data_IF_055200893843
#
_entry.id   IF_055200893843
#
_cell.length_a   1.000
_cell.length_b   1.000
_cell.length_c   1.000
_cell.angle_alpha   90.00
_cell.angle_beta   90.00
_cell.angle_gamma   90.00
#
_symmetry.space_group_name_H-M   'P 1'
#
loop_
_entity.id
_entity.type
_entity.pdbx_description
1 polymer ?
#
# COMPACT_ATOMS: atom_id res chain seq x y z
N UNK A 1 -6.68 17.21 28.00
CA UNK A 1 -6.68 17.67 26.80
C UNK A 1 -5.46 18.04 26.25
N UNK A 2 -4.78 16.89 24.95
CA UNK A 2 -3.19 16.73 25.05
C UNK A 2 -3.04 17.72 23.50
N UNK A 3 -2.06 18.12 23.42
CA UNK A 3 -1.71 18.65 22.12
C UNK A 3 -0.97 17.61 20.84
N UNK A 4 -1.79 17.24 19.70
CA UNK A 4 -1.62 16.65 18.43
C UNK A 4 -1.35 17.17 17.20
N UNK A 5 -0.09 16.51 16.83
CA UNK A 5 0.48 17.30 15.69
C UNK A 5 0.53 16.05 14.86
N UNK A 6 -0.16 16.11 13.47
CA UNK A 6 -0.62 15.26 12.63
C UNK A 6 0.42 15.49 11.50
N UNK A 7 1.35 15.35 10.84
CA UNK A 7 2.27 15.94 9.48
C UNK A 7 1.84 15.08 8.44
N UNK A 8 0.93 15.90 7.34
CA UNK A 8 0.42 15.48 6.17
C UNK A 8 -0.98 14.94 5.94
N UNK A 9 -1.93 15.63 5.32
CA UNK A 9 -3.18 15.82 5.36
C UNK A 9 -3.60 14.49 4.47
N UNK A 10 -3.11 13.49 4.38
CA UNK A 10 -3.32 12.01 3.54
C UNK A 10 -4.06 11.22 4.27
N UNK A 11 -5.40 10.40 4.02
CA UNK A 11 -6.13 9.78 4.22
C UNK A 11 -6.28 9.84 5.93
N UNK A 12 -5.62 9.01 6.65
CA UNK A 12 -5.19 8.10 7.79
C UNK A 12 -5.09 9.39 8.90
N UNK A 13 -4.21 10.32 8.28
CA UNK A 13 -3.71 11.31 9.41
C UNK A 13 -5.36 12.31 9.00
N UNK A 14 -5.83 12.22 8.30
CA UNK A 14 -7.32 13.06 8.56
C UNK A 14 -8.49 12.58 9.28
N UNK A 15 -8.33 11.41 8.80
CA UNK A 15 -9.32 10.32 9.95
C UNK A 15 -9.27 10.39 11.26
N UNK A 16 -7.23 9.96 11.63
CA UNK A 16 -7.32 10.13 13.08
C UNK A 16 -7.30 11.47 13.62
N UNK A 17 -7.14 12.87 13.23
CA UNK A 17 -7.18 13.84 13.28
C UNK A 17 -8.57 14.58 13.61
N UNK A 18 -9.18 13.80 12.71
CA UNK A 18 -10.95 14.32 13.35
C UNK A 18 -11.29 13.46 14.19
N UNK A 19 -11.37 11.85 14.42
CA UNK A 19 -11.51 11.61 15.78
C UNK A 19 -10.94 12.08 17.04
N UNK A 20 -10.07 12.29 17.21
CA UNK A 20 -8.92 12.62 18.08
C UNK A 20 -9.50 14.46 18.69
N UNK A 21 -9.86 15.04 17.67
CA UNK A 21 -10.49 16.68 18.00
C UNK A 21 -12.04 15.89 18.69
N UNK A 22 -12.53 14.92 17.83
CA UNK A 22 -13.98 14.41 18.71
C UNK A 22 -13.85 14.41 20.30
N UNK A 23 -12.64 13.58 20.52
CA UNK A 23 -12.20 12.96 21.73
C UNK A 23 -11.86 14.22 22.64
N UNK A 24 -11.76 15.36 21.86
CA UNK A 24 -11.52 16.49 22.88
C UNK A 24 -10.06 17.25 22.73
N UNK A 25 -8.69 16.65 21.88
CA UNK A 25 -7.34 17.16 22.03
C UNK A 25 -7.30 18.13 20.75
N UNK A 26 -6.61 18.80 20.80
CA UNK A 26 -5.94 19.78 20.72
C UNK A 26 -5.27 19.45 19.15
N UNK A 27 -5.88 19.55 18.08
CA UNK A 27 -5.37 18.97 16.64
C UNK A 27 -5.24 19.44 15.52
N UNK A 28 -4.00 19.68 15.23
CA UNK A 28 -3.03 20.52 14.34
C UNK A 28 -2.68 19.57 12.87
N UNK A 29 -3.76 20.09 11.91
CA UNK A 29 -2.89 18.84 10.48
C UNK A 29 -1.47 20.08 10.16
N UNK A 30 -0.31 19.59 9.74
CA UNK A 30 0.60 20.17 8.84
C UNK A 30 0.74 19.84 7.66
N UNK A 31 0.38 20.54 6.38
CA UNK A 31 0.48 19.84 5.04
C UNK A 31 1.36 20.79 3.98
N UNK A 32 2.27 20.10 3.99
CA UNK A 32 3.39 20.53 2.84
C UNK A 32 2.92 21.72 1.28
N UNK A 33 1.71 21.19 0.78
CA UNK A 33 1.25 21.31 -0.33
C UNK A 33 0.24 22.55 -0.23
N UNK A 34 -0.34 23.31 -0.80
CA UNK A 34 -1.64 23.89 -1.24
C UNK A 34 -2.74 23.27 -1.04
N UNK A 35 -4.05 23.85 -0.69
CA UNK A 35 -4.96 22.84 -0.30
C UNK A 35 -5.94 22.26 -1.84
N UNK A 36 -5.59 22.88 -2.85
CA UNK A 36 -5.80 22.24 -3.97
C UNK A 36 -5.04 21.14 -4.56
N UNK A 37 -4.04 21.25 -4.51
CA UNK A 37 -2.84 19.67 -4.36
C UNK A 37 -2.29 18.80 -3.42
N UNK A 38 -3.72 18.72 -2.24
CA UNK A 38 -3.18 17.62 -1.39
C UNK A 38 -3.08 16.26 -1.98
N UNK A 39 -4.60 16.05 -3.18
CA UNK A 39 -5.27 15.07 -3.60
C UNK A 39 -4.06 15.18 -5.08
N UNK A 40 -3.46 13.76 -5.40
CA UNK A 40 -3.72 13.44 -7.06
C UNK A 40 -4.92 13.49 -7.87
N UNK A 41 -4.91 14.00 -8.69
CA UNK A 41 -6.26 13.97 -9.98
C UNK A 41 -6.69 12.80 -10.59
N UNK A 42 -6.75 11.66 -9.53
CA UNK A 42 -7.30 10.52 -10.38
C UNK A 42 -8.55 9.28 -9.09
N UNK A 43 -8.41 8.81 -9.85
CA UNK A 43 -9.74 7.99 -8.83
C UNK A 43 -8.90 6.34 -7.70
N UNK A 44 -10.10 6.08 -7.11
CA UNK A 44 -9.11 5.08 -6.70
C UNK A 44 -10.38 4.09 -6.37
N UNK A 45 -10.04 2.53 -6.08
CA UNK A 45 -11.47 1.39 -5.57
C UNK A 45 -11.12 1.59 -4.34
N UNK A 46 -12.07 1.09 -3.23
CA UNK A 46 -11.87 1.39 -1.82
C UNK A 46 -12.95 0.00 -1.57
N UNK A 47 -12.57 -0.74 -0.34
CA UNK A 47 -13.31 -1.63 0.00
C UNK A 47 -14.57 -0.48 0.81
N UNK A 48 -15.98 -1.22 1.29
CA UNK A 48 -16.77 -0.83 1.77
C UNK A 48 -16.76 -0.90 3.03
N UNK A 49 -16.28 -2.06 3.21
CA UNK A 49 -15.79 -2.21 4.92
C UNK A 49 -14.47 -1.31 5.52
N UNK A 50 -13.96 -0.55 5.15
CA UNK A 50 -12.73 0.30 5.16
C UNK A 50 -13.53 1.79 5.49
N UNK A 51 -14.38 1.98 4.82
CA UNK A 51 -15.88 3.36 5.36
C UNK A 51 -16.31 2.64 6.64
N UNK A 52 -16.92 1.44 6.45
CA UNK A 52 -17.67 1.34 7.39
C UNK A 52 -17.05 1.42 9.12
N UNK A 53 -15.53 0.81 8.85
CA UNK A 53 -15.07 0.59 9.98
C UNK A 53 -14.18 2.26 10.51
N UNK A 54 -14.38 3.09 9.68
CA UNK A 54 -14.02 4.57 9.89
C UNK A 54 -15.12 5.37 10.53
N UNK A 55 -16.16 4.56 10.04
CA UNK A 55 -17.49 5.58 10.34
C UNK A 55 -17.85 6.31 9.68
N UNK A 56 -17.16 6.15 8.41
CA UNK A 56 -18.18 7.16 7.04
C UNK A 56 -18.86 6.79 6.29
N UNK A 57 -20.04 7.86 6.58
CA UNK A 57 -20.97 7.87 5.59
C UNK A 57 -20.55 7.39 3.82
N UNK A 58 -21.29 6.58 3.26
CA UNK A 58 -20.73 6.39 1.77
C UNK A 58 -21.96 6.92 0.60
N UNK A 59 -21.14 7.97 0.08
CA UNK A 59 -22.12 8.20 -0.53
C UNK A 59 -22.59 7.45 -1.86
N UNK A 60 -23.58 7.81 -2.31
CA UNK A 60 -24.15 6.98 -3.79
C UNK A 60 -23.48 6.93 -4.80
N UNK A 61 -23.05 8.04 -4.68
CA UNK A 61 -22.26 8.81 -6.07
C UNK A 61 -20.50 7.67 -5.67
N UNK A 62 -20.43 7.35 -4.77
CA UNK A 62 -18.64 6.45 -4.55
C UNK A 62 -19.38 4.85 -4.98
N UNK A 63 -20.57 4.50 -5.28
CA UNK A 63 -20.98 3.07 -5.45
C UNK A 63 -20.69 3.00 -6.96
N UNK A 64 -20.02 2.06 -7.27
CA UNK A 64 -19.56 1.40 -8.61
C UNK A 64 -19.71 -0.36 -8.67
N UNK A 65 -20.12 -0.78 -9.62
CA UNK A 65 -19.76 -2.01 -10.36
C UNK A 65 -18.45 -2.28 -10.32
N UNK A 66 -18.15 -3.63 -9.52
CA UNK A 66 -16.65 -3.84 -10.21
C UNK A 66 -16.55 -4.00 -11.06
N UNK A 67 -15.24 -3.60 -11.81
CA UNK A 67 -15.19 -4.22 -13.13
C UNK A 67 -14.01 -5.66 -13.14
N UNK A 68 -14.55 -6.39 -13.96
CA UNK A 68 -13.66 -7.63 -14.08
C UNK A 68 -12.19 -7.50 -14.63
N UNK A 69 -11.49 -7.58 -13.64
CA UNK A 69 -9.88 -7.49 -14.08
C UNK A 69 -9.43 -8.71 -15.00
N UNK A 70 -9.00 -8.55 -15.90
CA UNK A 70 -8.34 -9.65 -17.33
C UNK A 70 -6.64 -9.11 -17.25
N UNK A 71 -6.33 -10.35 -16.49
CA UNK A 71 -4.48 -10.55 -16.44
C UNK A 71 -4.68 -10.90 -17.80
N UNK A 72 -3.33 -10.12 -18.70
CA UNK A 72 -2.92 -10.07 -20.05
C UNK A 72 -1.69 -10.68 -20.21
N UNK A 73 -1.53 -11.49 -20.79
CA UNK A 73 -0.26 -12.49 -21.00
C UNK A 73 0.78 -11.55 -21.88
N UNK A 74 2.23 -11.68 -22.02
CA UNK A 74 2.72 -11.35 -23.03
C UNK A 74 2.79 -12.01 -24.09
N UNK A 75 2.33 -13.00 -24.07
CA UNK A 75 2.81 -13.96 -25.35
C UNK A 75 0.99 -14.05 -25.67
N UNK A 76 0.95 -13.59 -27.17
CA UNK A 76 -0.24 -14.09 -28.01
C UNK A 76 -1.16 -14.99 -28.31
N UNK A 77 -0.44 -15.95 -27.98
CA UNK A 77 -0.97 -17.19 -27.75
C UNK A 77 -1.18 -17.94 -26.61
N UNK A 78 -1.31 -17.19 -25.62
CA UNK A 78 -1.78 -17.67 -24.03
C UNK A 78 -2.78 -17.11 -23.79
N UNK A 79 -4.31 -17.53 -23.19
CA UNK A 79 -5.15 -16.61 -23.00
C UNK A 79 -5.09 -16.13 -21.72
N UNK A 80 -6.12 -14.90 -21.81
CA UNK A 80 -6.21 -13.62 -20.76
C UNK A 80 -6.81 -14.64 -19.37
N UNK A 81 -6.55 -14.20 -18.50
CA UNK A 81 -7.13 -14.74 -17.13
C UNK A 81 -8.11 -13.23 -16.50
N UNK A 82 -9.46 -13.94 -16.73
CA UNK A 82 -10.01 -13.22 -16.32
C UNK A 82 -10.71 -13.27 -14.81
N UNK A 83 -10.45 -12.95 -14.12
CA UNK A 83 -10.60 -12.30 -12.41
C UNK A 83 -12.25 -12.08 -12.17
N UNK A 84 -12.93 -13.05 -11.33
CA UNK A 84 -14.06 -12.26 -11.28
C UNK A 84 -14.80 -10.92 -10.07
N UNK A 85 -15.40 -10.83 -10.85
CA UNK A 85 -16.20 -9.13 -10.23
C UNK A 85 -16.20 -9.98 -8.50
N UNK A 86 -16.14 -9.43 -7.68
CA UNK A 86 -16.42 -9.26 -6.27
C UNK A 86 -17.64 -9.44 -6.21
N UNK A 87 -18.71 -10.47 -5.54
CA UNK A 87 -20.13 -10.45 -5.34
C UNK A 87 -20.38 -9.21 -4.75
N UNK A 88 -19.87 -8.47 -4.38
CA UNK A 88 -20.73 -7.11 -3.68
C UNK A 88 -19.51 -5.93 -4.52
N UNK A 89 -20.41 -4.95 -4.94
CA UNK A 89 -20.09 -3.61 -5.34
C UNK A 89 -18.97 -3.06 -4.72
N UNK A 90 -17.54 -2.53 -5.38
CA UNK A 90 -16.63 -1.57 -4.87
C UNK A 90 -17.13 0.02 -4.42
N UNK A 91 -16.59 0.67 -4.24
CA UNK A 91 -16.76 2.35 -4.01
C UNK A 91 -15.54 2.70 -4.92
N UNK A 92 -15.83 3.69 -5.93
CA UNK A 92 -14.85 4.57 -7.09
C UNK A 92 -14.77 5.91 -6.20
N UNK A 93 -13.84 5.87 -5.82
CA UNK A 93 -13.50 7.39 -4.74
C UNK A 93 -12.84 8.68 -5.65
N UNK A 94 -13.37 9.66 -6.31
CA UNK A 94 -12.01 10.65 -6.74
C UNK A 94 -11.35 11.43 -5.31
N UNK A 95 -10.08 11.38 -6.27
CA UNK A 95 -9.22 11.62 -4.88
C UNK A 95 -9.64 12.96 -4.16
N UNK A 96 -9.32 13.91 -5.16
CA UNK A 96 -9.47 15.41 -4.97
C UNK A 96 -11.07 15.22 -4.31
N UNK A 97 -12.26 15.21 -4.59
CA UNK A 97 -13.47 14.88 -3.43
C UNK A 97 -13.20 14.53 -2.52
N UNK A 98 -13.07 13.14 -2.21
CA UNK A 98 -12.53 12.54 -1.41
C UNK A 98 -11.61 12.97 -0.16
N UNK A 99 -10.86 13.76 -0.57
CA UNK A 99 -9.50 14.57 0.20
C UNK A 99 -10.19 15.61 0.69
N UNK A 100 -10.84 16.65 -0.03
CA UNK A 100 -11.85 17.72 0.24
C UNK A 100 -12.67 17.26 1.10
N UNK A 101 -13.35 15.90 1.02
CA UNK A 101 -14.65 15.36 2.29
C UNK A 101 -14.06 15.67 3.20
N UNK A 102 -12.71 14.72 3.56
CA UNK A 102 -12.38 14.20 4.88
C UNK A 102 -11.51 15.71 5.48
N UNK A 103 -11.20 16.68 4.86
CA UNK A 103 -10.99 17.78 5.34
C UNK A 103 -11.53 18.59 5.96
N UNK A 104 -12.91 18.52 5.20
CA UNK A 104 -14.13 19.22 5.87
C UNK A 104 -14.61 18.75 7.22
N UNK A 105 -14.80 17.42 7.08
CA UNK A 105 -14.95 16.89 8.40
C UNK A 105 -14.08 16.95 9.39
N UNK A 106 -13.03 16.68 9.17
CA UNK A 106 -11.39 17.41 10.17
C UNK A 106 -11.87 18.41 10.91
N UNK A 107 -11.95 19.80 10.07
CA UNK A 107 -12.41 21.01 10.23
C UNK A 107 -13.62 21.41 11.32
N UNK A 108 -13.96 20.33 10.56
CA UNK A 108 -16.17 20.56 11.09
C UNK A 108 -15.84 19.70 12.93
N UNK A 109 -15.17 19.02 13.32
CA UNK A 109 -14.65 18.44 14.27
C UNK A 109 -13.60 19.67 15.30
N UNK A 110 -12.98 21.02 14.52
CA UNK A 110 -12.39 21.53 15.50
C UNK A 110 -10.51 21.13 15.16
N UNK A 111 -10.23 20.52 14.09
CA UNK A 111 -9.16 20.43 13.20
C UNK A 111 -8.53 21.67 12.50
N UNK A 112 -7.34 21.90 13.47
CA UNK A 112 -6.39 23.02 12.36
C UNK A 112 -5.93 22.55 11.51
N UNK A 113 -6.19 22.67 10.16
CA UNK A 113 -5.03 22.42 9.17
C UNK A 113 -4.27 23.47 8.61
N UNK A 114 -2.82 23.43 8.42
CA UNK A 114 -2.10 24.69 8.30
C UNK A 114 -1.59 23.69 6.85
N UNK A 115 -2.08 24.64 5.76
CA UNK A 115 -1.41 24.39 4.57
C UNK A 115 -0.05 25.31 4.19
N UNK A 116 1.08 24.56 3.29
CA UNK A 116 2.22 24.68 2.70
C UNK A 116 3.32 25.35 4.21
N UNK A 117 2.64 24.07 5.07
CA UNK A 117 3.77 23.73 6.32
C UNK A 117 4.17 22.73 6.48
N UNK A 118 5.47 22.23 5.96
CA UNK A 118 6.05 21.50 5.31
C UNK A 118 6.98 21.43 6.97
N UNK A 119 6.48 20.32 7.76
CA UNK A 119 7.51 19.76 8.74
C UNK A 119 8.66 18.55 8.32
N UNK A 120 10.05 18.98 8.71
CA UNK A 120 10.84 18.24 8.35
C UNK A 120 12.33 17.22 9.12
N UNK A 121 12.24 17.91 10.39
CA UNK A 121 12.46 16.77 11.55
C UNK A 121 11.67 17.03 12.40
N UNK A 122 11.71 15.43 13.13
CA UNK A 122 11.33 15.46 14.45
C UNK A 122 12.36 16.21 15.41
N UNK A 123 11.58 16.84 16.87
CA UNK A 123 11.96 17.29 17.66
C UNK A 123 12.17 16.32 19.14
N UNK A 124 13.36 15.82 19.49
CA UNK A 124 13.80 14.85 20.66
C UNK A 124 14.27 15.39 22.09
N UNK A 125 13.42 15.00 22.69
CA UNK A 125 13.53 15.26 24.21
C UNK A 125 13.79 14.20 25.07
N UNK A 126 15.16 14.01 25.09
CA UNK A 126 15.26 12.59 26.26
C UNK A 126 15.32 11.56 25.64
N UNK A 127 14.25 10.57 25.32
CA UNK A 127 14.09 9.12 24.60
C UNK A 127 12.46 9.31 24.11
N UNK A 128 11.66 10.82 23.68
CA UNK A 128 10.27 11.36 23.67
C UNK A 128 10.59 12.08 22.15
N UNK A 129 9.96 11.89 21.34
CA UNK A 129 9.20 12.44 20.37
C UNK A 129 8.54 13.83 20.58
N UNK A 130 8.71 15.21 20.89
CA UNK A 130 8.20 16.01 21.87
C UNK A 130 7.43 17.12 20.44
N UNK A 131 7.63 16.59 19.43
CA UNK A 131 6.92 17.88 18.25
C UNK A 131 8.06 17.94 16.99
N UNK A 132 7.58 18.67 16.17
CA UNK A 132 8.35 18.80 14.69
C UNK A 132 9.03 20.38 14.73
N UNK A 133 10.24 20.20 13.92
CA UNK A 133 10.89 21.46 13.35
C UNK A 133 9.79 21.09 11.67
N UNK A 134 9.18 22.80 11.44
CA UNK A 134 8.92 23.05 10.17
C UNK A 134 10.00 23.72 9.17
N UNK A 135 9.96 23.60 7.65
CA UNK A 135 10.83 24.02 6.69
C UNK A 135 11.33 25.84 7.03
N UNK A 136 10.21 26.32 7.31
CA UNK A 136 10.80 27.77 7.82
C UNK A 136 11.53 27.88 8.93
N UNK A 137 11.58 26.89 10.02
CA UNK A 137 12.65 26.49 11.10
C UNK A 137 12.24 26.41 12.30
N UNK A 138 10.49 27.24 12.31
CA UNK A 138 10.07 27.13 13.48
C UNK A 138 9.73 25.63 14.12
N UNK A 139 10.16 25.70 15.57
CA UNK A 139 9.48 24.38 16.41
C UNK A 139 8.38 24.46 16.69
N UNK A 140 7.35 22.94 16.98
CA UNK A 140 6.05 22.93 17.45
C UNK A 140 6.28 21.93 18.28
N UNK A 141 5.96 22.46 19.63
CA UNK A 141 5.84 21.29 20.64
C UNK A 141 4.24 20.55 20.81
N UNK A 142 4.13 19.20 20.78
CA UNK A 142 3.24 18.64 21.44
C UNK A 142 3.21 17.29 21.99
N UNK A 143 2.58 16.86 22.60
CA UNK A 143 2.17 15.53 23.38
C UNK A 143 2.41 14.03 22.52
N UNK A 144 1.96 14.10 20.91
CA UNK A 144 2.09 13.04 20.18
C UNK A 144 2.07 13.81 18.83
N UNK A 145 3.02 13.31 18.37
CA UNK A 145 3.10 13.26 16.70
C UNK A 145 3.01 12.26 15.77
N UNK A 146 1.84 12.50 15.41
CA UNK A 146 1.44 11.28 14.06
C UNK A 146 1.51 11.35 12.69
N UNK A 147 2.28 10.55 11.99
CA UNK A 147 3.18 10.64 10.91
C UNK A 147 2.93 10.14 9.79
N UNK A 148 1.98 10.75 9.20
CA UNK A 148 1.22 10.98 7.37
C UNK A 148 2.08 10.92 6.18
N UNK A 149 3.49 11.80 6.64
CA UNK A 149 4.22 12.20 5.88
C UNK A 149 4.29 11.33 4.73
N UNK A 150 3.99 10.37 4.25
CA UNK A 150 4.09 9.21 3.19
C UNK A 150 5.53 8.68 3.56
N UNK A 151 5.57 7.56 2.36
CA UNK A 151 6.50 6.44 1.96
C UNK A 151 8.11 7.24 2.45
N UNK A 152 8.52 8.60 1.66
CA UNK A 152 9.52 9.80 2.11
C UNK A 152 9.10 10.24 3.21
N UNK A 153 8.42 10.30 4.41
CA UNK A 153 8.27 10.93 5.67
C UNK A 153 9.44 11.33 5.87
N UNK A 154 10.22 12.80 6.32
CA UNK A 154 11.00 13.25 6.38
C UNK A 154 10.84 12.94 8.36
N UNK A 155 10.20 12.84 9.03
CA UNK A 155 10.04 12.91 10.10
C UNK A 155 10.66 11.42 10.46
N UNK A 156 10.11 10.25 9.83
CA UNK A 156 10.77 9.08 9.51
C UNK A 156 12.07 8.81 9.79
N UNK A 157 12.38 9.63 8.44
CA UNK A 157 13.66 9.30 8.61
C UNK A 157 14.57 9.70 9.31
N UNK A 158 14.78 10.79 10.06
CA UNK A 158 15.04 11.42 10.89
C UNK A 158 15.16 10.83 12.51
N UNK A 159 14.08 9.93 12.70
CA UNK A 159 13.92 9.06 14.39
C UNK A 159 15.58 8.47 14.71
N UNK A 160 15.55 8.76 15.68
CA UNK A 160 16.74 8.05 16.34
C UNK A 160 16.95 6.82 16.31
N UNK A 161 17.57 5.96 16.62
CA UNK A 161 17.90 4.56 16.12
C UNK A 161 17.24 3.54 17.13
N UNK A 162 17.43 4.89 18.96
CA UNK A 162 17.10 3.91 19.78
C UNK A 162 15.12 3.66 19.56
N UNK A 163 14.44 4.13 18.85
CA UNK A 163 13.25 3.94 18.08
C UNK A 163 12.86 2.61 17.55
N UNK A 164 13.98 1.62 17.36
CA UNK A 164 13.87 0.81 16.03
C UNK A 164 12.83 0.79 15.02
N UNK A 165 12.46 2.04 14.62
CA UNK A 165 11.46 2.44 13.33
C UNK A 165 12.28 2.12 12.34
N UNK A 166 12.11 1.56 11.27
CA UNK A 166 13.15 1.62 9.78
C UNK A 166 13.24 2.77 9.40
N UNK A 167 13.77 3.44 9.02
CA UNK A 167 14.53 4.84 8.14
C UNK A 167 14.13 4.81 6.65
N UNK A 168 15.21 3.73 6.07
CA UNK A 168 15.01 3.84 4.85
C UNK A 168 14.32 2.18 4.01
N UNK A 169 14.15 2.45 2.78
CA UNK A 169 13.19 1.62 2.18
C UNK A 169 14.15 0.97 1.44
N UNK A 170 14.50 -0.04 0.89
CA UNK A 170 14.52 -0.68 -0.67
C UNK A 170 14.22 -0.02 -1.54
N UNK A 171 14.93 -0.32 -3.03
CA UNK A 171 14.19 0.13 -3.91
C UNK A 171 13.18 -1.04 -4.14
N UNK A 172 13.12 -2.12 -4.00
CA UNK A 172 12.42 -2.71 -4.41
C UNK A 172 10.88 -2.97 -3.23
N UNK A 173 11.06 -2.58 -2.02
CA UNK A 173 9.98 -2.00 -1.28
C UNK A 173 9.20 -0.83 -2.05
N UNK A 174 9.33 -0.31 -3.13
CA UNK A 174 8.23 0.44 -3.64
C UNK A 174 8.60 0.55 -5.30
N UNK A 175 7.25 0.72 -5.39
CA UNK A 175 6.81 0.96 -6.71
C UNK A 175 7.18 2.85 -7.65
N UNK A 176 7.43 3.00 -8.41
CA UNK A 176 7.48 4.33 -9.16
C UNK A 176 6.02 4.20 -10.19
N UNK A 177 5.49 5.07 -10.25
CA UNK A 177 4.43 4.98 -10.93
C UNK A 177 4.11 6.01 -11.84
N UNK A 178 3.54 5.89 -13.15
CA UNK A 178 2.68 7.50 -13.94
C UNK A 178 1.43 6.87 -13.95
N UNK A 179 0.85 7.80 -13.89
CA UNK A 179 -1.07 7.71 -14.01
C UNK A 179 -1.67 8.54 -14.37
N UNK A 180 -2.24 8.56 -16.08
CA UNK A 180 -3.09 9.57 -16.25
C UNK A 180 -4.37 8.73 -17.37
N UNK A 181 -5.03 9.94 -17.40
CA UNK A 181 -6.41 9.33 -18.13
C UNK A 181 -6.35 9.89 -19.59
N UNK A 182 -6.86 9.83 -20.45
CA UNK A 182 -6.57 9.92 -21.92
C UNK A 182 -8.34 9.99 -22.55
N UNK A 183 -8.29 10.86 -23.26
CA UNK A 183 -9.63 10.91 -23.85
C UNK A 183 -9.91 9.55 -24.33
N UNK A 184 -11.68 9.46 -24.50
CA UNK A 184 -11.68 7.81 -25.23
C UNK A 184 -12.07 8.08 -26.39
N UNK A 185 -11.38 7.38 -27.43
CA UNK A 185 -11.55 7.37 -29.54
C UNK A 185 -13.25 6.56 -29.39
N UNK A 186 -14.07 7.97 -29.97
CA UNK A 186 -15.26 7.56 -29.66
C UNK A 186 -15.62 6.53 -31.06
N UNK A 187 -14.59 6.23 -31.61
CA UNK A 187 -15.11 5.40 -33.37
C UNK A 187 -14.51 3.75 -33.06
N UNK A 188 -13.67 3.81 -31.98
CA UNK A 188 -13.02 2.70 -31.42
C UNK A 188 -13.46 1.66 -31.06
N UNK A 189 -13.36 0.28 -32.02
CA UNK A 189 -14.45 -1.32 -31.20
C UNK A 189 -14.33 -0.92 -29.81
N UNK A 190 -15.59 -1.33 -29.11
CA UNK A 190 -15.58 -1.44 -27.62
C UNK A 190 -14.55 -2.81 -27.46
N UNK A 191 -13.91 -2.68 -26.34
CA UNK A 191 -12.88 -3.22 -25.14
C UNK A 191 -13.47 -4.70 -25.09
N UNK A 192 -12.64 -5.97 -24.97
CA UNK A 192 -13.46 -6.92 -24.22
C UNK A 192 -13.66 -7.26 -23.01
N UNK A 193 -12.55 -6.80 -22.60
CA UNK A 193 -12.50 -6.32 -20.83
C UNK A 193 -12.69 -4.69 -21.04
N UNK A 194 -13.03 -4.13 -19.57
CA UNK A 194 -12.90 -3.01 -19.09
C UNK A 194 -11.65 -2.45 -18.30
N UNK A 195 -11.16 -3.76 -18.01
CA UNK A 195 -9.80 -3.28 -17.00
C UNK A 195 -8.91 -4.74 -17.49
N UNK A 196 -7.67 -4.00 -17.96
CA UNK A 196 -6.71 -5.04 -18.57
C UNK A 196 -5.20 -4.62 -17.43
N UNK A 197 -4.56 -5.88 -17.12
CA UNK A 197 -3.34 -5.44 -16.44
C UNK A 197 -2.44 -6.65 -17.12
N UNK A 198 -1.74 -5.80 -17.62
CA UNK A 198 -0.35 -5.80 -18.15
C UNK A 198 0.95 -6.65 -17.17
N UNK A 199 1.28 -7.38 -17.12
CA UNK A 199 2.56 -7.93 -16.03
C UNK A 199 3.33 -7.80 -16.69
N UNK A 200 4.66 -7.33 -16.24
CA UNK A 200 5.91 -7.39 -16.97
C UNK A 200 5.58 -6.34 -18.38
N UNK A 201 4.70 -5.60 -18.92
CA UNK A 201 4.43 -5.50 -19.86
C UNK A 201 5.64 -4.40 -21.01
N UNK A 202 6.01 -5.14 -22.18
CA UNK A 202 6.80 -4.89 -23.18
C UNK A 202 8.82 -5.62 -22.54
N UNK A 203 8.15 -6.75 -21.54
CA UNK A 203 9.65 -7.30 -21.02
C UNK A 203 10.32 -6.26 -19.77
N UNK A 204 9.50 -5.87 -19.07
CA UNK A 204 10.31 -4.73 -17.80
C UNK A 204 9.37 -5.08 -16.51
N UNK A 205 10.21 -5.15 -15.77
CA UNK A 205 9.71 -5.21 -14.24
C UNK A 205 9.10 -4.32 -14.37
N UNK A 206 7.46 -4.81 -13.36
CA UNK A 206 6.49 -3.93 -13.11
C UNK A 206 5.10 -4.21 -13.89
N UNK A 207 4.20 -3.56 -13.76
CA UNK A 207 3.06 -3.85 -14.08
C UNK A 207 2.59 -2.15 -14.89
N UNK A 208 1.37 -2.65 -16.10
CA UNK A 208 1.02 -1.63 -16.58
C UNK A 208 -1.03 -1.51 -16.50
N UNK A 209 -1.72 -1.09 -16.81
CA UNK A 209 -2.95 -1.19 -16.76
C UNK A 209 -3.81 -0.40 -17.80
N UNK A 210 -4.43 -0.75 -18.42
CA UNK A 210 -5.76 -0.15 -18.71
C UNK A 210 -7.04 -0.03 -18.36
N UNK A 211 -7.85 0.87 -18.14
CA UNK A 211 -9.24 0.84 -17.20
C UNK A 211 -10.26 1.66 -18.19
N UNK A 212 -11.16 0.85 -18.95
CA UNK A 212 -11.59 2.05 -19.56
C UNK A 212 -12.68 2.62 -19.43
N UNK A 213 -13.06 3.53 -19.16
CA UNK A 213 -14.62 4.52 -18.77
C UNK A 213 -15.28 4.58 -19.76
N UNK A 214 -16.60 5.19 -19.60
CA UNK A 214 -17.63 6.09 -20.58
C UNK A 214 -16.60 6.84 -21.34
N UNK A 215 -16.03 7.67 -20.73
CA UNK A 215 -14.97 9.38 -21.39
C UNK A 215 -13.84 8.85 -21.55
N UNK A 216 -13.00 8.56 -20.44
CA UNK A 216 -11.76 8.67 -20.43
C UNK A 216 -11.36 7.33 -20.54
N UNK A 217 -10.03 7.04 -20.31
CA UNK A 217 -9.09 5.69 -20.41
C UNK A 217 -7.81 6.11 -19.31
N UNK A 218 -8.48 5.16 -18.59
CA UNK A 218 -7.31 5.55 -16.90
C UNK A 218 -5.98 4.23 -17.04
N UNK A 219 -4.60 5.60 -17.60
CA UNK A 219 -3.99 4.32 -17.99
C UNK A 219 -2.77 4.59 -16.70
N UNK A 220 -2.17 3.51 -16.38
CA UNK A 220 -0.98 3.24 -15.43
C UNK A 220 -0.12 2.71 -15.78
N UNK A 221 1.03 2.92 -15.30
CA UNK A 221 2.60 2.36 -15.46
C UNK A 221 3.39 2.35 -13.85
N UNK A 222 4.12 0.97 -14.17
CA UNK A 222 4.71 1.23 -12.20
C UNK A 222 5.94 0.59 -13.00
N UNK A 223 7.04 0.85 -12.42
CA UNK A 223 8.38 -0.15 -12.27
C UNK A 223 8.59 0.00 -10.87
N UNK A 224 9.85 -1.07 -10.25
CA UNK A 224 10.74 -0.81 -8.99
C UNK A 224 11.75 0.04 -9.06
N UNK A 225 11.56 1.01 -10.39
CA UNK A 225 12.90 1.97 -10.55
C UNK A 225 12.11 2.84 -10.63
N UNK A 226 12.86 4.42 -10.63
CA UNK A 226 12.60 5.85 -11.27
C UNK A 226 11.88 5.88 -12.62
N UNK A 227 11.07 6.65 -12.94
CA UNK A 227 10.17 6.20 -14.44
C UNK A 227 10.68 7.32 -14.93
N UNK A 228 11.80 7.38 -16.08
CA UNK A 228 12.06 8.77 -17.00
C UNK A 228 11.06 8.86 -17.75
N UNK A 229 10.92 10.55 -18.04
CA UNK A 229 10.05 10.82 -19.60
C UNK A 229 10.02 9.73 -20.76
N UNK A 230 11.21 9.66 -20.96
CA UNK A 230 11.45 8.69 -22.63
C UNK A 230 11.15 7.40 -22.30
N UNK A 231 10.49 6.38 -20.60
CA UNK A 231 10.31 5.17 -20.67
C UNK A 231 8.86 5.42 -20.56
N UNK A 232 8.30 6.66 -20.09
CA UNK A 232 6.94 6.88 -19.94
C UNK A 232 6.44 7.02 -21.32
N UNK A 233 6.63 7.75 -22.24
CA UNK A 233 6.66 8.07 -24.01
C UNK A 233 6.61 6.81 -24.46
N UNK A 234 7.47 5.63 -23.77
CA UNK A 234 7.50 4.71 -24.77
C UNK A 234 6.39 3.17 -24.41
N UNK A 235 5.94 3.22 -22.81
CA UNK A 235 4.91 2.71 -22.36
C UNK A 235 3.69 3.24 -22.81
N UNK A 236 3.17 4.74 -22.79
CA UNK A 236 2.07 4.90 -23.57
C UNK A 236 1.80 4.46 -25.00
N UNK A 237 2.97 4.54 -25.80
CA UNK A 237 2.68 3.94 -27.40
C UNK A 237 2.63 2.73 -26.98
N UNK A 238 3.01 1.87 -26.32
CA UNK A 238 2.92 0.44 -26.45
C UNK A 238 1.93 0.21 -26.01
N UNK A 239 0.67 1.08 -25.05
CA UNK A 239 -0.70 0.65 -24.62
C UNK A 239 -1.02 1.31 -25.46
N UNK A 240 -0.97 2.40 -25.79
CA UNK A 240 -1.89 2.98 -27.04
C UNK A 240 -2.20 2.07 -28.25
N UNK A 241 -1.15 1.22 -29.24
CA UNK A 241 -0.82 0.60 -30.26
C UNK A 241 -2.01 -0.73 -29.91
N UNK A 242 -1.97 -1.41 -28.94
CA UNK A 242 -2.91 -2.14 -27.92
C UNK A 242 -4.17 -1.84 -28.01
N UNK A 243 -4.80 -1.06 -27.27
CA UNK A 243 -5.85 -0.49 -26.84
C UNK A 243 -6.03 1.07 -28.06
N UNK A 244 -6.96 0.16 -29.28
CA UNK A 244 -6.77 1.38 -30.06
C UNK A 244 -8.18 2.63 -29.51
N UNK A 245 -8.78 2.62 -28.22
CA UNK A 245 -9.60 3.01 -27.86
C UNK A 245 -9.05 4.15 -26.82
N UNK A 246 -7.71 4.36 -26.66
CA UNK A 246 -7.13 4.97 -26.09
C UNK A 246 -6.83 6.10 -26.85
N UNK A 247 -7.02 7.42 -26.29
CA UNK A 247 -7.35 8.75 -27.17
C UNK A 247 -5.73 9.20 -27.09
N UNK A 248 -5.37 10.08 -27.52
CA UNK A 248 -4.25 10.81 -27.48
C UNK A 248 -4.10 12.16 -26.64
N UNK A 249 -4.87 12.92 -26.36
CA UNK A 249 -5.34 13.73 -25.25
C UNK A 249 -5.57 13.60 -23.98
N UNK A 250 -4.40 13.71 -23.51
CA UNK A 250 -4.34 13.84 -22.14
C UNK A 250 -5.83 14.60 -21.15
N UNK A 251 -6.45 14.31 -20.31
CA UNK A 251 -7.88 14.71 -19.78
C UNK A 251 -7.67 14.98 -18.47
N UNK A 252 -6.88 14.28 -17.58
CA UNK A 252 -6.42 14.32 -16.00
C UNK A 252 -5.30 13.63 -15.89
N UNK A 253 -4.54 13.76 -14.32
CA UNK A 253 -3.56 13.24 -14.30
C UNK A 253 -2.16 13.35 -14.71
N UNK A 254 -1.70 12.67 -15.31
CA UNK A 254 -0.28 12.95 -15.55
C UNK A 254 0.61 12.79 -14.42
N UNK A 255 0.27 12.08 -13.31
CA UNK A 255 1.23 12.73 -12.12
C UNK A 255 1.82 11.05 -11.69
N UNK A 256 3.28 11.68 -11.33
CA UNK A 256 4.12 10.76 -10.79
C UNK A 256 3.90 9.94 -9.38
N UNK A 257 3.94 8.82 -8.45
CA UNK A 257 3.99 8.74 -7.37
C UNK A 257 4.87 7.41 -7.15
N UNK A 258 5.44 7.41 -5.69
CA UNK A 258 6.13 6.34 -5.35
C UNK A 258 5.16 5.84 -4.11
N UNK A 259 4.72 4.29 -3.96
CA UNK A 259 3.89 3.77 -3.60
C UNK A 259 4.67 2.56 -2.77
N UNK A 260 4.77 2.50 -1.35
CA UNK A 260 5.36 1.10 -0.96
C UNK A 260 4.45 -0.04 -1.14
N UNK A 261 5.58 -0.79 -1.95
CA UNK A 261 4.52 -2.09 -1.87
C UNK A 261 5.61 -3.49 -1.39
N UNK A 262 5.13 -3.68 0.02
CA UNK A 262 6.00 -4.32 1.20
C UNK A 262 5.44 -4.83 2.37
N UNK A 263 5.75 -5.66 3.40
CA UNK A 263 5.31 -5.68 3.90
C UNK A 263 5.18 -4.46 5.53
N UNK A 264 3.87 -4.17 6.27
CA UNK A 264 4.33 -3.27 7.13
C UNK A 264 5.55 -2.90 8.11
N UNK A 265 6.10 -1.57 8.26
CA UNK A 265 7.24 -1.82 9.17
C UNK A 265 6.89 -2.63 10.63
N UNK A 266 7.96 -3.04 10.72
CA UNK A 266 8.64 -4.19 11.98
C UNK A 266 7.44 -3.38 13.91
N UNK A 267 8.00 -1.89 13.71
CA UNK A 267 7.50 -0.89 14.67
C UNK A 267 7.46 -0.16 13.90
N UNK A 268 6.22 1.09 14.21
CA UNK A 268 5.78 1.99 13.55
C UNK A 268 5.46 3.15 14.72
N UNK A 269 5.70 2.71 15.66
CA UNK A 269 5.32 3.86 17.09
C UNK A 269 6.79 3.47 18.38
N UNK A 270 6.53 5.06 19.14
CA UNK A 270 7.79 5.38 20.01
C UNK A 270 7.14 6.15 21.12
N UNK A 271 7.62 6.31 21.85
CA UNK A 271 7.17 7.63 22.67
C UNK A 271 7.19 9.00 22.29
N UNK A 272 5.57 9.40 22.27
CA UNK A 272 4.99 10.29 21.81
C UNK A 272 5.26 10.87 20.21
N UNK A 273 5.11 9.17 19.39
CA UNK A 273 5.14 8.85 18.30
C UNK A 273 4.36 8.08 17.50
N UNK A 274 3.51 8.35 16.33
CA UNK A 274 3.09 6.84 15.46
C UNK A 274 2.65 7.51 14.20
N UNK A 275 2.96 6.00 13.42
CA UNK A 275 3.24 6.52 11.89
C UNK A 275 1.96 5.79 11.31
N UNK A 276 1.43 6.21 10.31
CA UNK A 276 0.01 5.91 10.08
C UNK A 276 0.30 5.51 7.97
N UNK A 277 -0.65 5.11 7.21
CA UNK A 277 -0.07 4.79 6.14
C UNK A 277 0.49 4.83 5.08
N UNK A 278 1.10 5.52 3.76
CA UNK A 278 2.68 4.83 3.61
C UNK A 278 4.11 5.31 4.02
N UNK A 279 3.68 5.90 4.93
CA UNK A 279 4.75 6.24 6.21
C UNK A 279 5.08 4.98 6.82
N UNK A 280 4.33 4.00 7.14
CA UNK A 280 4.31 2.74 8.43
C UNK A 280 4.58 1.62 6.89
N UNK A 281 4.48 2.04 5.44
CA UNK A 281 4.15 0.68 4.17
C UNK A 281 2.86 0.48 4.57
N UNK A 282 1.90 0.90 5.31
CA UNK A 282 0.54 0.37 4.92
C UNK A 282 -0.58 0.96 3.92
N UNK A 283 0.06 -0.51 3.10
CA UNK A 283 -0.76 -0.61 2.16
C UNK A 283 -0.52 -2.33 1.35
N UNK A 284 -1.60 -2.38 0.27
CA UNK A 284 -1.81 -3.91 -0.03
C UNK A 284 -0.49 -4.28 -1.14
N UNK A 285 0.56 -5.01 -0.68
CA UNK A 285 1.45 -5.15 -1.20
C UNK A 285 1.38 -5.37 -2.89
N UNK A 286 0.57 -6.41 -3.15
CA UNK A 286 0.81 -6.78 -4.50
C UNK A 286 -0.03 -5.57 -5.73
N UNK A 287 -1.21 -4.75 -4.79
CA UNK A 287 -1.77 -3.79 -5.69
C UNK A 287 -0.75 -2.12 -5.53
N UNK A 288 -0.77 -2.04 -4.64
CA UNK A 288 -0.03 -0.66 -3.73
C UNK A 288 -1.34 0.56 -3.59
N UNK A 289 -2.76 -0.42 -3.23
CA UNK A 289 -3.51 0.08 -2.54
C UNK A 289 -3.52 0.47 -0.61
N UNK A 290 -3.40 1.85 -0.58
CA UNK A 290 -3.49 2.33 0.53
C UNK A 290 -5.01 3.10 1.74
N UNK A 291 -5.74 3.21 0.84
CA UNK A 291 -7.28 4.37 1.65
C UNK A 291 -7.30 3.38 2.17
N UNK A 292 -7.75 2.13 1.96
CA UNK A 292 -8.68 1.24 3.13
C UNK A 292 -7.87 1.13 4.28
N UNK A 293 -6.34 0.65 3.85
CA UNK A 293 -5.49 0.57 5.83
C UNK A 293 -5.18 1.62 5.90
N UNK A 294 -5.34 2.59 5.34
CA UNK A 294 -5.18 3.87 5.77
C UNK A 294 -6.66 4.54 6.97
N UNK A 295 -7.72 4.57 6.56
CA UNK A 295 -8.64 4.59 7.41
C UNK A 295 -8.60 3.70 8.27
N UNK A 296 -8.40 2.55 8.58
CA UNK A 296 -8.34 1.59 9.70
C UNK A 296 -7.26 1.75 10.72
N UNK A 297 -6.61 1.91 9.90
CA UNK A 297 -5.31 2.16 11.25
C UNK A 297 -5.13 3.79 11.72
N UNK A 298 -6.01 4.96 10.60
CA UNK A 298 -5.60 5.87 11.53
C UNK A 298 -7.18 6.33 12.64
N UNK A 299 -8.21 5.18 12.72
CA UNK A 299 -9.28 4.82 13.61
C UNK A 299 -9.32 4.36 14.40
N UNK A 300 -8.10 3.21 14.52
CA UNK A 300 -7.43 2.34 14.90
C UNK A 300 -6.78 2.92 16.07
N UNK A 301 -5.31 4.10 15.73
CA UNK A 301 -4.78 4.78 16.56
C UNK A 301 -5.48 5.63 16.90
N UNK A 302 -6.20 6.07 16.58
CA UNK A 302 -7.46 8.06 17.41
C UNK A 302 -7.97 7.13 18.50
N UNK A 303 -8.56 5.71 18.07
CA UNK A 303 -9.07 5.00 19.13
C UNK A 303 -8.13 4.85 20.77
N UNK A 304 -7.13 4.44 20.12
CA UNK A 304 -6.09 3.89 21.44
C UNK A 304 -5.16 5.24 21.86
N UNK A 305 -5.01 6.59 21.48
CA UNK A 305 -5.06 7.67 21.90
C UNK A 305 -5.82 8.32 22.50
N UNK A 306 -7.12 8.10 22.11
CA UNK A 306 -8.08 8.56 23.02
C UNK A 306 -8.06 8.30 24.31
N UNK A 307 -7.58 6.46 24.48
CA UNK A 307 -7.92 5.69 25.48
C UNK A 307 -7.00 6.26 26.88
N UNK A 308 -5.94 7.04 26.02
CA UNK A 308 -4.85 7.29 26.76
C UNK A 308 -5.40 8.72 27.75
N UNK A 309 -5.45 8.43 29.21
CA UNK A 309 -6.61 9.31 29.70
C UNK A 309 -5.54 10.48 30.44
N UNK A 310 -3.59 9.81 30.56
CA UNK A 310 -2.48 10.58 31.13
C UNK A 310 -2.49 11.26 30.44
N UNK A 311 -2.89 11.17 29.20
CA UNK A 311 -1.62 11.90 27.65
C UNK A 311 0.04 11.74 27.62
N UNK A 312 -0.06 10.85 27.91
CA UNK A 312 1.61 10.23 27.89
C UNK A 312 1.83 9.88 26.51
N UNK A 313 1.21 9.33 25.83
CA UNK A 313 1.31 8.87 24.48
C UNK A 313 2.56 8.21 24.40
N UNK A 314 3.25 7.28 25.42
CA UNK A 314 3.91 6.49 25.56
C UNK A 314 3.95 4.75 24.48
N UNK A 315 5.10 4.25 24.48
CA UNK A 315 5.28 3.06 23.85
C UNK A 315 4.34 1.90 24.26
N UNK A 316 4.12 1.93 25.31
CA UNK A 316 2.77 0.69 26.25
C UNK A 316 1.67 1.38 25.70
N UNK A 317 1.18 2.33 25.82
CA UNK A 317 -0.08 2.77 25.33
C UNK A 317 -0.43 2.48 23.67
N UNK A 318 0.85 3.04 22.88
CA UNK A 318 0.75 3.32 21.52
C UNK A 318 1.16 1.65 20.83
N UNK A 319 0.93 1.20 21.96
CA UNK A 319 1.58 -0.17 20.95
C UNK A 319 0.70 -0.96 20.61
N UNK A 320 -0.77 -0.87 21.72
CA UNK A 320 -1.84 -1.16 21.05
C UNK A 320 -2.57 -1.13 20.53
N UNK A 321 -2.04 0.38 19.56
CA UNK A 321 -2.29 0.61 18.26
C UNK A 321 -1.96 -0.39 17.36
N UNK A 322 -0.43 -0.65 17.28
CA UNK A 322 0.47 -1.72 16.48
C UNK A 322 -0.36 -2.97 16.65
N UNK A 323 -0.42 -3.67 17.99
CA UNK A 323 -0.73 -5.02 18.32
C UNK A 323 -2.23 -4.81 17.37
N UNK A 324 -3.30 -4.31 17.62
CA UNK A 324 -4.45 -4.23 16.87
C UNK A 324 -4.05 -4.28 15.26
N UNK A 325 -3.64 -3.32 14.59
CA UNK A 325 -3.22 -3.24 12.80
C UNK A 325 -2.61 -4.63 12.53
N UNK A 326 -1.38 -5.35 13.13
CA UNK A 326 -0.63 -6.30 12.31
C UNK A 326 -1.96 -7.39 13.00
N UNK A 327 -2.20 -7.46 13.99
CA UNK A 327 -3.63 -8.65 14.22
C UNK A 327 -4.98 -8.38 12.97
N UNK A 328 -4.92 -7.38 12.55
CA UNK A 328 -6.42 -7.20 12.07
C UNK A 328 -5.73 -7.31 9.99
N UNK A 329 -4.46 -6.35 9.98
CA UNK A 329 -4.28 -6.02 8.34
C UNK A 329 -2.90 -6.98 8.42
N UNK A 330 -1.70 -6.44 8.86
CA UNK A 330 -0.62 -6.19 9.10
C UNK A 330 -0.17 -7.84 8.94
N UNK A 331 -0.33 -8.97 9.52
CA UNK A 331 0.35 -10.65 9.05
C UNK A 331 -0.81 -10.78 7.46
N UNK A 332 -1.56 -10.68 7.17
CA UNK A 332 -1.99 -11.15 6.31
C UNK A 332 -1.27 -10.05 4.74
N UNK A 333 -1.05 -8.77 5.00
CA UNK A 333 0.05 -8.06 4.03
C UNK A 333 1.72 -8.78 4.45
N UNK A 334 2.31 -9.09 5.50
CA UNK A 334 3.40 -9.95 5.25
C UNK A 334 3.17 -10.90 4.31
N UNK A 335 2.39 -11.86 4.61
CA UNK A 335 2.06 -13.01 3.67
C UNK A 335 1.95 -12.69 2.06
N UNK A 336 0.99 -11.63 1.62
CA UNK A 336 1.29 -11.30 0.84
C UNK A 336 2.19 -10.55 -0.33
N UNK A 337 3.07 -10.18 1.18
CA UNK A 337 4.63 -9.18 0.75
C UNK A 337 5.53 -10.35 0.32
N UNK A 338 5.38 -11.60 0.73
CA UNK A 338 6.33 -12.99 0.28
C UNK A 338 5.76 -13.52 -0.78
N UNK A 339 4.70 -12.99 -1.30
CA UNK A 339 4.08 -13.73 -2.80
C UNK A 339 4.82 -11.80 -3.62
N UNK A 340 4.68 -10.96 -3.46
CA UNK A 340 5.40 -9.45 -4.82
C UNK A 340 6.45 -9.73 -4.31
N UNK A 341 7.44 -10.25 -3.60
CA UNK A 341 8.75 -10.31 -4.00
C UNK A 341 9.35 -11.45 -4.48
N UNK A 342 8.04 -12.55 -5.49
CA UNK A 342 8.56 -13.19 -6.36
C UNK A 342 8.69 -12.49 -7.48
N UNK A 343 7.84 -11.15 -7.48
CA UNK A 343 7.45 -10.66 -8.98
C UNK A 343 9.01 -10.27 -10.27
N UNK A 344 9.48 -9.69 -8.87
CA UNK A 344 11.21 -8.85 -9.82
C UNK A 344 11.89 -10.38 -10.77
N UNK A 345 11.31 -11.52 -9.79
CA UNK A 345 12.49 -12.57 -10.48
C UNK A 345 11.53 -13.30 -11.13
N UNK A 346 10.44 -13.21 -11.22
CA UNK A 346 9.25 -14.07 -12.05
C UNK A 346 9.61 -13.23 -13.71
N UNK A 347 10.24 -14.17 -14.74
CA UNK A 347 10.46 -13.77 -16.03
C UNK A 347 8.54 -13.35 -16.44
N UNK A 348 8.49 -12.75 -17.62
CA UNK A 348 7.27 -12.55 -18.71
C UNK A 348 6.40 -14.00 -18.80
N UNK A 349 7.79 -14.62 -19.55
CA UNK A 349 7.36 -16.19 -20.01
C UNK A 349 7.18 -16.61 -18.74
N UNK A 350 7.55 -16.54 -17.58
CA UNK A 350 7.07 -17.72 -16.44
C UNK A 350 5.76 -17.30 -16.08
N UNK A 351 5.79 -15.70 -16.04
CA UNK A 351 4.05 -16.20 -15.98
C UNK A 351 3.28 -16.22 -17.16
N UNK A 352 3.20 -16.49 -17.89
CA UNK A 352 2.10 -16.86 -19.03
C UNK A 352 2.35 -18.18 -18.73
N UNK A 353 3.52 -19.36 -18.31
CA UNK A 353 3.76 -20.65 -18.08
C UNK A 353 2.41 -20.75 -17.28
N UNK A 354 2.74 -19.88 -15.77
CA UNK A 354 1.70 -20.09 -14.73
C UNK A 354 0.57 -19.74 -15.25
N UNK A 355 0.27 -18.85 -16.11
CA UNK A 355 -1.43 -18.72 -16.61
C UNK A 355 -1.91 -19.63 -17.47
N UNK A 356 -0.93 -20.47 -18.20
CA UNK A 356 -1.58 -21.15 -19.43
C UNK A 356 -1.56 -22.86 -18.07
N UNK A 357 -0.76 -22.88 -17.84
CA UNK A 357 -1.03 -24.30 -16.40
C UNK A 357 -2.03 -24.11 -15.30
N UNK A 358 -3.13 -22.78 -15.66
CA UNK A 358 -4.11 -22.56 -14.60
C UNK A 358 -3.57 -22.36 -13.14
N UNK A 359 -2.65 -22.07 -12.92
CA UNK A 359 -1.67 -22.03 -11.42
C UNK A 359 -2.12 -20.59 -10.78
N UNK A 360 -2.05 -19.58 -11.93
CA UNK A 360 -2.43 -18.46 -11.13
C UNK A 360 -4.28 -18.35 -11.72
N UNK A 361 -5.21 -19.04 -10.98
CA UNK A 361 -6.78 -18.98 -10.97
C UNK A 361 -7.11 -18.15 -10.01
N UNK A 362 -8.44 -17.44 -10.96
CA UNK A 362 -9.40 -16.78 -9.55
C UNK A 362 -9.25 -17.07 -8.90
N UNK A 363 -9.62 -18.37 -8.15
CA UNK A 363 -10.05 -19.02 -7.13
C UNK A 363 -8.93 -18.75 -5.92
N UNK A 364 -8.18 -19.15 -6.40
CA UNK A 364 -6.64 -19.03 -5.58
C UNK A 364 -6.32 -17.61 -5.41
N UNK A 365 -6.27 -16.86 -6.48
CA UNK A 365 -6.10 -15.48 -5.97
C UNK A 365 -7.37 -14.86 -5.21
N UNK A 366 -8.61 -15.43 -4.82
CA UNK A 366 -9.30 -15.10 -3.65
C UNK A 366 -8.95 -15.63 -2.35
N UNK A 367 -8.57 -17.33 -2.41
CA UNK A 367 -8.01 -18.03 -1.49
C UNK A 367 -7.05 -17.56 -0.93
N UNK A 368 -5.87 -16.49 -1.64
CA UNK A 368 -4.78 -16.39 -0.62
C UNK A 368 -5.07 -14.96 -0.12
N UNK A 369 -6.17 -14.04 -1.20
CA UNK A 369 -6.50 -13.19 -0.30
C UNK A 369 -7.27 -13.03 1.09
N UNK A 370 -8.04 -14.39 1.48
CA UNK A 370 -9.10 -14.57 2.22
C UNK A 370 -8.59 -15.25 3.74
N UNK A 371 -8.01 -16.10 3.23
CA UNK A 371 -7.48 -17.27 4.07
C UNK A 371 -6.19 -16.96 4.77
N UNK A 372 -5.94 -17.21 6.42
CA UNK A 372 -4.75 -16.96 7.36
C UNK A 372 -4.02 -18.30 6.95
N UNK A 373 -2.51 -18.19 7.04
CA UNK A 373 -2.02 -19.28 7.30
C UNK A 373 -1.77 -20.57 7.58
N UNK A 374 -2.97 -20.93 8.69
CA UNK A 374 -2.94 -21.87 9.32
C UNK A 374 -3.93 -22.79 8.48
N UNK A 375 -4.51 -22.56 7.72
CA UNK A 375 -5.77 -22.73 6.83
C UNK A 375 -4.82 -22.94 5.27
N UNK A 376 -3.66 -22.91 5.01
CA UNK A 376 -2.92 -22.65 4.10
C UNK A 376 -1.89 -23.69 4.06
N UNK A 377 -1.48 -23.82 5.54
CA UNK A 377 -0.61 -25.35 6.10
C UNK A 377 -1.34 -27.11 6.19
N UNK A 378 -2.87 -26.81 6.48
CA UNK A 378 -3.06 -28.08 6.32
C UNK A 378 -2.99 -28.83 4.99
N UNK A 379 -3.24 -30.30 5.18
CA UNK A 379 -3.16 -31.64 4.53
C UNK A 379 -3.65 -30.81 3.40
N UNK A 380 -4.47 -30.56 3.10
CA UNK A 380 -5.68 -30.25 2.08
C UNK A 380 -4.90 -29.77 1.17
N UNK A 381 -4.38 -28.35 1.72
CA UNK A 381 -3.82 -27.37 1.15
C UNK A 381 -2.21 -28.03 0.44
N UNK A 382 -1.74 -28.29 1.11
CA UNK A 382 -0.42 -28.82 0.96
C UNK A 382 -0.48 -29.94 -0.23
N UNK A 383 -1.47 -30.63 -0.57
CA UNK A 383 -1.78 -31.70 -1.10
C UNK A 383 -2.09 -30.67 -2.86
N UNK A 384 -3.27 -29.53 -2.81
CA UNK A 384 -2.89 -28.82 -4.11
C UNK A 384 -1.90 -28.05 -4.24
N UNK A 385 -1.04 -27.79 -3.41
CA UNK A 385 0.41 -27.38 -4.11
C UNK A 385 0.80 -28.77 -4.75
N UNK A 386 1.22 -29.54 -3.94
CA UNK A 386 1.90 -30.68 -4.69
C UNK A 386 1.45 -30.77 -5.82
N UNK A 387 -0.26 -31.17 -6.20
CA UNK A 387 -0.67 -30.97 -7.87
C UNK A 387 -0.38 -29.90 -8.81
N UNK A 388 -0.14 -28.97 -8.55
CA UNK A 388 0.26 -27.82 -8.80
C UNK A 388 1.68 -27.63 -9.79
N UNK A 389 2.56 -28.45 -8.64
CA UNK A 389 3.98 -28.27 -8.89
C UNK A 389 4.07 -29.34 -9.70
N UNK A 390 2.92 -30.57 -10.15
CA UNK A 390 3.23 -31.51 -11.37
C UNK A 390 2.94 -30.87 -12.91
N UNK A 391 1.81 -29.71 -12.51
CA UNK A 391 1.75 -29.01 -13.57
C UNK A 391 2.90 -28.38 -14.00
N UNK A 392 3.61 -27.94 -13.15
CA UNK A 392 4.91 -26.87 -13.30
C UNK A 392 6.08 -27.59 -14.16
N UNK A 393 6.26 -29.65 -14.11
CA UNK A 393 7.45 -30.22 -14.51
C UNK A 393 7.95 -29.90 -15.78
N UNK A 394 7.25 -29.18 -17.07
CA UNK A 394 8.28 -28.66 -18.22
C UNK A 394 8.33 -27.09 -17.97
N UNK A 395 8.37 -26.82 -16.85
CA UNK A 395 8.82 -25.36 -16.25
C UNK A 395 9.56 -25.69 -15.27
N UNK A 396 10.72 -25.62 -15.21
CA UNK A 396 11.22 -26.18 -14.02
C UNK A 396 11.72 -24.86 -13.36
N UNK A 397 12.11 -23.66 -13.96
CA UNK A 397 12.45 -22.59 -13.44
C UNK A 397 11.42 -21.86 -12.81
N UNK A 398 10.08 -21.74 -13.20
CA UNK A 398 8.42 -21.20 -12.45
C UNK A 398 8.52 -22.27 -11.37
N UNK A 399 8.94 -23.64 -11.65
CA UNK A 399 8.41 -24.77 -10.36
C UNK A 399 9.10 -24.39 -8.89
N UNK A 400 10.59 -24.25 -9.64
CA UNK A 400 11.49 -24.09 -8.31
C UNK A 400 11.15 -22.91 -7.59
N UNK A 401 11.02 -21.68 -8.50
CA UNK A 401 10.34 -20.09 -7.02
C UNK A 401 9.31 -20.56 -6.87
N UNK A 402 8.04 -21.36 -7.21
CA UNK A 402 6.70 -21.58 -6.48
C UNK A 402 7.53 -22.45 -5.15
N UNK A 403 7.58 -23.06 -5.76
CA UNK A 403 8.71 -24.40 -4.49
C UNK A 403 9.34 -23.03 -3.25
N UNK A 404 10.12 -22.54 -3.81
CA UNK A 404 10.68 -21.65 -2.91
C UNK A 404 10.05 -20.51 -1.97
N UNK A 405 8.92 -20.28 -2.71
CA UNK A 405 7.62 -19.10 -2.39
C UNK A 405 7.25 -20.03 -0.83
N UNK A 406 7.01 -21.67 -0.94
CA UNK A 406 6.73 -22.42 -0.54
C UNK A 406 7.39 -22.50 1.34
N UNK A 407 8.62 -22.28 1.08
CA UNK A 407 9.61 -22.55 1.62
C UNK A 407 9.75 -20.94 2.94
N UNK A 408 9.56 -20.03 2.39
CA UNK A 408 9.69 -18.92 2.28
C UNK A 408 8.02 -18.58 3.65
N UNK A 409 6.70 -19.12 2.98
CA UNK A 409 5.65 -19.19 3.76
C UNK A 409 5.64 -20.18 4.94
N UNK A 410 6.42 -21.01 5.25
CA UNK A 410 6.97 -22.07 6.00
C UNK A 410 8.05 -21.76 7.37
N UNK A 411 9.17 -20.22 6.68
CA UNK A 411 9.61 -20.00 7.56
C UNK A 411 8.84 -18.53 8.11
N UNK A 412 7.98 -17.83 7.36
CA UNK A 412 7.28 -17.04 8.12
C UNK A 412 6.24 -17.53 9.08
N UNK A 413 5.79 -18.36 8.92
CA UNK A 413 5.10 -19.30 9.78
C UNK A 413 5.31 -19.38 11.63
N UNK A 414 7.19 -19.46 11.63
CA UNK A 414 8.09 -19.56 12.58
C UNK A 414 8.19 -18.10 13.22
N UNK A 415 7.82 -17.02 12.15
CA UNK A 415 8.61 -15.47 12.50
C UNK A 415 6.66 -15.11 13.34
N UNK A 416 6.12 -15.37 12.81
CA UNK A 416 4.69 -14.38 12.59
C UNK A 416 4.27 -14.55 14.62
N UNK A 417 4.55 -15.54 15.11
CA UNK A 417 4.29 -15.61 16.83
C UNK A 417 5.21 -15.14 17.55
N UNK A 418 6.11 -14.47 17.28
CA UNK A 418 6.93 -14.19 17.99
C UNK A 418 7.01 -12.58 18.28
N UNK A 419 5.97 -12.39 17.46
CA UNK A 419 4.99 -10.80 17.67
C UNK A 419 4.46 -10.38 19.06
N UNK A 420 5.52 -9.33 19.79
CA UNK A 420 4.61 -9.17 21.26
C UNK A 420 3.31 -8.51 21.20
N UNK A 421 2.73 -8.98 21.64
CA UNK A 421 1.03 -8.36 21.78
C UNK A 421 0.49 -7.91 22.65
N UNK A 422 1.49 -7.32 23.85
CA UNK A 422 2.11 -6.07 24.57
C UNK A 422 3.20 -5.69 24.40
N UNK A 423 3.34 -4.47 25.20
CA UNK A 423 4.67 -3.72 24.95
C UNK A 423 5.75 -4.53 26.18
N UNK A 424 6.78 -4.80 25.51
CA UNK A 424 8.26 -5.21 26.25
C UNK A 424 8.99 -4.70 25.17
N UNK A 425 9.83 -3.91 25.95
CA UNK A 425 11.01 -2.97 25.00
C UNK A 425 11.75 -4.18 24.81
N UNK A 426 12.36 -5.47 25.13
CA UNK A 426 13.20 -6.66 25.20
C UNK A 426 12.75 -7.36 23.71
N UNK A 427 11.45 -7.71 24.01
CA UNK A 427 10.35 -8.57 22.91
C UNK A 427 10.39 -7.72 21.50
N UNK A 428 9.80 -6.59 21.69
CA UNK A 428 9.74 -5.56 20.36
C UNK A 428 11.19 -5.63 19.53
N UNK A 429 12.53 -5.47 20.97
CA UNK A 429 13.79 -5.62 20.06
C UNK A 429 14.08 -6.52 19.24
N UNK A 430 13.75 -7.53 19.73
CA UNK A 430 13.90 -9.29 19.31
C UNK A 430 13.13 -9.19 18.35
N UNK A 431 11.44 -9.02 18.31
CA UNK A 431 10.60 -8.84 17.36
C UNK A 431 11.17 -8.31 15.91
N UNK A 432 11.74 -6.91 15.97
CA UNK A 432 11.90 -5.93 15.00
C UNK A 432 13.00 -6.68 14.44
N UNK A 433 14.29 -7.32 14.74
CA UNK A 433 15.35 -7.61 14.43
C UNK A 433 15.11 -8.63 13.69
N UNK A 434 14.36 -10.06 14.11
CA UNK A 434 14.15 -11.39 13.48
C UNK A 434 13.14 -10.96 12.17
N UNK A 435 12.01 -10.10 12.21
CA UNK A 435 11.15 -9.58 11.15
C UNK A 435 12.07 -9.16 10.34
N UNK A 436 12.58 -7.44 10.35
CA UNK A 436 13.49 -7.35 9.48
C UNK A 436 14.90 -8.21 8.77
N UNK A 437 15.30 -9.13 9.68
CA UNK A 437 16.25 -10.39 9.06
C UNK A 437 15.57 -11.04 8.36
N UNK A 438 14.36 -11.78 8.84
CA UNK A 438 13.78 -12.15 7.64
C UNK A 438 13.28 -11.44 6.72
N UNK A 439 12.60 -10.49 6.28
CA UNK A 439 12.57 -9.72 4.68
C UNK A 439 13.75 -9.44 4.08
N UNK A 440 14.49 -9.30 4.74
CA UNK A 440 15.81 -8.74 3.77
C UNK A 440 16.76 -9.53 3.36
N UNK A 441 16.70 -11.31 3.86
CA UNK A 441 17.36 -12.19 3.66
C UNK A 441 16.49 -13.21 2.51
N UNK A 442 15.02 -12.52 1.87
CA UNK A 442 14.28 -13.60 0.83
C UNK A 442 15.40 -13.06 -0.21
N UNK A 443 15.37 -14.50 -0.48
CA UNK A 443 16.23 -14.81 -2.34
C UNK A 443 15.66 -15.63 -2.76
N UNK A 444 14.64 -15.75 -3.43
CA UNK A 444 14.00 -16.42 -4.70
C UNK A 444 14.62 -16.83 -5.45
N UNK A 445 15.85 -16.53 -6.36
CA UNK A 445 17.47 -16.90 -6.93
C UNK A 445 18.42 -15.94 -6.39
N UNK A 446 19.56 -16.57 -6.27
CA UNK A 446 20.71 -16.62 -6.74
C UNK A 446 20.91 -15.30 -7.87
N UNK A 447 20.81 -13.73 -7.26
CA UNK A 447 21.37 -12.89 -7.88
C UNK A 447 22.62 -12.49 -8.07
N UNK A 448 23.15 -12.37 -9.36
CA UNK A 448 24.53 -11.50 -9.14
C UNK A 448 23.48 -9.83 -9.34
N UNK A 449 24.15 -9.21 -8.77
CA UNK A 449 23.47 -7.21 -8.70
C UNK A 449 23.72 -7.07 -10.30
N UNK A 450 25.19 -7.36 -11.10
CA UNK A 450 25.09 -7.34 -12.08
C UNK A 450 24.56 -7.60 -13.32
N UNK A 451 23.33 -8.41 -13.24
CA UNK A 451 22.56 -9.10 -14.13
C UNK A 451 21.03 -8.27 -14.32
N UNK A 452 21.00 -7.37 -13.19
CA UNK A 452 19.69 -6.27 -13.16
C UNK A 452 19.76 -5.08 -13.80
N UNK A 453 21.05 -4.75 -14.49
CA UNK A 453 21.28 -3.73 -15.76
C UNK A 453 21.60 -3.98 -16.81
#
# INVERSE_FOLDING_TARGET
MSRIIVVGAGVGGLIAAKKLAEAGHDVTVLEKNKKENVAYDQSDSVDVESFEYAGLEIPESYRCERNRITLVPLQKDVEPVTLPAGEEGGLCVDRKDFFKRLSLLAEGAGVKIEYECEAKLPIILGSRVAGVKTADGKERYCDLVIDCGGVNSPIRRNLPDFTHIQKELSRFDKIYTYRAYFEREKDAPQPKTAYNIYVKHDGTDGFSWIVNGENDVDVLTTRFYPLSDELILSELKALHEENPHMGKKLVRGGTRAEIPVRQPLSVFVCDGYAAIGDCACMTYPVKGSGIGYSLRAGTMLAKCAAEDKDGLFNCETLWQYEAEFFKEIGFGACRLALMKNLLPYVTAKEVSDLMSENILTTEEMKELYEKTLGSLLTPRAVSAIREKLKLLNDHPDSRNKLLNMTVWFGKWAMVEPSFPTKYDRAAVSKWAQKYNEFFENIKYVEYDERDLF
#
